data_IF_291185377156
#
_entry.id   IF_291185377156
#
_cell.length_a   1.000
_cell.length_b   1.000
_cell.length_c   1.000
_cell.angle_alpha   90.00
_cell.angle_beta   90.00
_cell.angle_gamma   90.00
#
_symmetry.space_group_name_H-M   'P 1'
#
loop_
_entity.id
_entity.type
_entity.pdbx_description
1 polymer ?
#
# COMPACT_ATOMS: atom_id res chain seq x y z
N UNK A 1 9.23 -12.32 19.17
CA UNK A 1 8.38 -13.13 18.05
C UNK A 1 7.25 -12.80 17.76
N UNK A 2 7.17 -12.23 16.51
CA UNK A 2 5.23 -11.89 16.15
C UNK A 2 4.58 -12.57 16.11
N UNK A 3 3.55 -12.51 17.06
CA UNK A 3 1.96 -13.78 16.25
C UNK A 3 1.46 -13.31 14.77
N UNK A 4 1.20 -14.62 14.26
CA UNK A 4 0.51 -13.97 12.68
C UNK A 4 -0.75 -14.81 12.72
N UNK A 5 -1.58 -14.50 12.22
CA UNK A 5 -3.04 -15.04 12.02
C UNK A 5 -3.73 -15.43 10.61
N UNK A 6 -4.47 -16.45 10.73
CA UNK A 6 -5.23 -16.61 9.19
C UNK A 6 -5.87 -15.77 8.47
N UNK A 7 -6.54 -15.31 7.33
CA UNK A 7 -7.22 -14.48 6.98
C UNK A 7 -8.86 -15.11 6.95
N UNK A 8 -8.80 -16.15 7.61
CA UNK A 8 -9.85 -17.03 8.22
C UNK A 8 -10.24 -16.73 9.11
N UNK A 9 -9.20 -16.92 10.08
CA UNK A 9 -9.63 -16.23 12.11
C UNK A 9 -9.81 -14.90 11.91
N UNK A 10 -8.87 -13.99 10.84
CA UNK A 10 -9.13 -12.55 11.13
C UNK A 10 -10.99 -12.02 10.74
N UNK A 11 -11.57 -13.07 9.20
CA UNK A 11 -12.52 -12.52 8.99
C UNK A 11 -13.72 -13.24 10.13
N UNK A 12 -13.38 -14.09 10.66
CA UNK A 12 -14.30 -15.04 11.92
C UNK A 12 -14.66 -13.59 13.45
N UNK A 13 -13.31 -13.62 13.59
CA UNK A 13 -13.00 -12.63 14.36
C UNK A 13 -13.82 -11.02 13.95
N UNK A 14 -13.39 -10.64 12.86
CA UNK A 14 -14.10 -9.15 12.10
C UNK A 14 -15.63 -9.80 12.62
N UNK A 15 -16.19 -10.31 12.03
CA UNK A 15 -17.94 -10.74 12.22
C UNK A 15 -18.44 -10.87 13.00
N UNK A 16 -17.65 -11.87 14.05
CA UNK A 16 -17.89 -12.00 15.95
C UNK A 16 -18.05 -10.42 16.77
N UNK A 17 -17.11 -9.15 16.15
CA UNK A 17 -16.86 -7.88 16.55
C UNK A 17 -15.81 -7.97 17.86
N UNK A 18 -14.99 -9.33 17.97
CA UNK A 18 -13.75 -9.76 18.73
C UNK A 18 -12.27 -8.69 18.75
N UNK A 19 -12.73 -7.47 17.46
CA UNK A 19 -11.43 -6.94 16.77
C UNK A 19 -11.77 -5.56 18.05
N UNK A 20 -10.40 -5.18 18.68
CA UNK A 20 -10.56 -3.80 19.40
C UNK A 20 -9.82 -2.75 18.89
N UNK A 21 -8.59 -3.18 17.80
CA UNK A 21 -7.94 -2.59 16.80
C UNK A 21 -7.29 -2.70 15.85
N UNK A 22 -7.52 -2.47 14.68
CA UNK A 22 -6.84 -2.81 13.22
C UNK A 22 -6.13 -1.61 13.19
N UNK A 23 -5.08 -1.90 12.79
CA UNK A 23 -3.68 -0.80 12.62
C UNK A 23 -3.33 -1.41 11.34
N UNK A 24 -2.84 -0.90 10.11
CA UNK A 24 -1.76 -1.04 8.91
C UNK A 24 -0.46 -0.25 9.56
N UNK A 25 0.26 -1.14 9.60
CA UNK A 25 1.64 -1.08 9.80
C UNK A 25 2.56 -1.15 9.28
N UNK A 26 3.12 0.40 8.87
CA UNK A 26 4.50 0.70 8.05
C UNK A 26 5.79 -0.95 8.10
N UNK A 27 5.94 -1.14 7.25
CA UNK A 27 7.01 -2.34 6.96
C UNK A 27 8.02 -1.79 5.67
N UNK A 28 9.11 -2.41 5.43
CA UNK A 28 10.11 -2.58 4.39
C UNK A 28 9.02 -3.15 3.08
N UNK A 29 8.90 -2.11 2.46
CA UNK A 29 7.88 -2.38 0.92
C UNK A 29 6.64 -2.18 1.44
N UNK A 30 5.62 -1.74 2.23
CA UNK A 30 4.82 -1.24 2.10
C UNK A 30 3.83 -1.32 3.75
N UNK A 31 2.79 -2.14 3.79
CA UNK A 31 1.85 -2.36 5.11
C UNK A 31 1.40 -3.60 5.00
N UNK A 32 1.77 -3.85 6.57
CA UNK A 32 1.34 -4.88 7.17
C UNK A 32 -0.14 -4.97 8.02
N UNK A 33 -1.34 -5.68 7.91
CA UNK A 33 -2.04 -5.73 9.03
C UNK A 33 -2.16 -5.90 10.43
N UNK A 34 -1.78 -5.66 11.37
CA UNK A 34 -1.50 -5.62 12.54
C UNK A 34 -2.92 -5.53 13.31
N UNK A 35 -3.61 -6.55 14.09
CA UNK A 35 -5.07 -6.68 15.23
C UNK A 35 -4.58 -6.99 16.41
N UNK A 36 -5.47 -6.29 17.15
CA UNK A 36 -5.37 -6.31 18.41
C UNK A 36 -6.91 -6.88 19.12
N UNK A 37 -6.61 -8.31 19.57
CA UNK A 37 -7.98 -9.02 19.94
C UNK A 37 -7.57 -9.13 21.71
N UNK A 38 -8.59 -9.03 22.09
CA UNK A 38 -8.86 -9.92 23.43
C UNK A 38 -8.76 -8.52 24.22
N UNK A 39 -8.36 -9.35 25.94
CA UNK A 39 -8.16 -7.93 26.96
C UNK A 39 -6.92 -8.00 27.20
N UNK A 40 -6.23 -8.90 26.81
CA UNK A 40 -4.62 -8.93 27.02
C UNK A 40 -3.39 -7.97 25.92
N UNK A 41 -4.53 -7.25 24.65
CA UNK A 41 -3.77 -6.43 23.44
C UNK A 41 -2.81 -6.96 22.96
N UNK A 42 -2.57 -8.24 23.12
CA UNK A 42 -2.30 -9.15 21.77
C UNK A 42 -1.92 -8.27 20.38
N UNK A 43 -0.57 -8.00 20.03
CA UNK A 43 -0.40 -7.64 18.89
C UNK A 43 -0.16 -8.60 17.77
N UNK A 44 -1.24 -8.80 16.82
CA UNK A 44 -0.97 -10.19 16.01
C UNK A 44 -1.41 -9.74 14.32
N UNK A 45 -0.40 -10.53 13.93
CA UNK A 45 0.09 -9.45 12.12
C UNK A 45 -0.87 -10.76 11.17
N UNK A 46 -1.24 -10.28 10.22
CA UNK A 46 -2.10 -10.99 9.32
C UNK A 46 -1.02 -11.95 8.71
N UNK A 47 -1.14 -13.41 8.12
CA UNK A 47 -0.62 -14.37 7.51
C UNK A 47 -0.73 -14.24 6.16
N UNK A 48 0.45 -14.18 5.18
CA UNK A 48 0.04 -14.57 4.12
C UNK A 48 -0.10 -16.27 3.85
N UNK A 49 -0.90 -16.87 2.60
CA UNK A 49 -0.63 -18.38 2.32
C UNK A 49 0.18 -18.95 2.65
N UNK A 50 1.47 -18.59 2.70
CA UNK A 50 2.50 -19.12 3.32
C UNK A 50 3.32 -19.22 4.62
N UNK A 51 2.25 -18.48 5.47
CA UNK A 51 2.52 -18.10 7.00
C UNK A 51 3.35 -16.86 6.78
N UNK A 52 4.09 -16.31 6.61
CA UNK A 52 4.63 -15.31 6.55
C UNK A 52 3.58 -13.97 6.68
N UNK A 53 4.17 -12.40 7.50
CA UNK A 53 3.59 -11.74 7.59
C UNK A 53 2.92 -11.14 6.28
N UNK A 54 1.54 -10.69 6.01
CA UNK A 54 0.81 -10.49 4.96
C UNK A 54 1.51 -8.99 4.73
N UNK A 55 2.26 -8.14 3.80
CA UNK A 55 2.46 -7.18 3.04
C UNK A 55 2.15 -6.53 2.19
N UNK A 56 1.18 -5.30 2.08
CA UNK A 56 0.59 -4.71 1.13
C UNK A 56 0.97 -3.81 0.83
N UNK A 57 1.47 -3.40 -0.90
CA UNK A 57 2.25 -2.74 -1.67
C UNK A 57 1.61 -0.96 -1.32
N UNK A 58 0.25 -0.90 -0.80
CA UNK A 58 -0.34 0.40 -0.75
C UNK A 58 -1.41 0.46 0.03
N UNK A 59 -2.25 1.25 0.72
CA UNK A 59 -3.36 1.68 1.70
C UNK A 59 -4.46 1.17 0.76
N UNK A 60 -4.36 2.04 -0.13
CA UNK A 60 -5.46 1.36 -1.29
C UNK A 60 -6.23 0.23 -1.26
N UNK A 61 -5.22 -1.01 -1.67
CA UNK A 61 -5.04 -2.52 -1.80
C UNK A 61 -5.57 -3.00 -0.21
N UNK A 62 -4.66 -2.69 0.57
CA UNK A 62 -5.33 -2.70 2.20
C UNK A 62 -6.59 -2.62 2.78
N UNK A 63 -7.11 -0.76 2.38
CA UNK A 63 -8.55 -1.12 2.56
C UNK A 63 -9.68 -1.56 1.56
N UNK A 64 -9.34 -1.77 0.67
CA UNK A 64 -10.30 -3.07 -0.23
C UNK A 64 -10.28 -4.15 0.30
N UNK A 65 -9.30 -4.47 0.68
CA UNK A 65 -8.99 -6.29 1.50
C UNK A 65 -9.80 -5.58 2.92
N UNK A 66 -9.22 -5.03 3.40
CA UNK A 66 -10.24 -5.08 5.23
C UNK A 66 -11.60 -4.50 4.72
N UNK A 67 -12.06 -3.93 3.71
CA UNK A 67 -13.31 -3.91 3.27
C UNK A 67 -14.22 -4.86 3.30
N UNK A 68 -13.51 -6.17 2.47
CA UNK A 68 -14.05 -7.47 2.25
C UNK A 68 -14.80 -7.62 3.36
N UNK A 69 -14.03 -7.79 4.35
CA UNK A 69 -14.07 -8.23 5.70
C UNK A 69 -15.39 -8.33 6.63
N UNK A 70 -15.10 -7.42 5.92
CA UNK A 70 -16.11 -5.89 7.28
C UNK A 70 -15.72 -5.17 8.07
N UNK A 71 -14.41 -4.70 7.91
CA UNK A 71 -13.67 -4.04 8.41
C UNK A 71 -13.40 -2.18 7.85
N UNK A 72 -14.40 -1.20 8.51
CA UNK A 72 -14.43 -0.42 7.84
C UNK A 72 -13.87 0.88 8.47
N UNK A 73 -13.19 0.95 9.46
CA UNK A 73 -12.43 1.83 10.31
C UNK A 73 -10.78 0.65 10.74
N UNK A 74 -9.68 1.37 10.23
CA UNK A 74 -8.80 0.77 10.85
C UNK A 74 -7.38 2.46 10.71
N UNK A 75 -6.62 2.40 11.54
CA UNK A 75 -5.61 3.07 12.03
C UNK A 75 -4.45 3.35 10.61
N UNK A 76 -3.69 4.23 10.87
CA UNK A 76 -2.65 3.36 9.93
C UNK A 76 -1.56 3.83 10.95
N UNK A 77 -0.16 3.18 11.49
CA UNK A 77 1.44 3.60 11.59
C UNK A 77 1.79 3.61 10.50
N UNK A 78 2.76 4.32 10.10
CA UNK A 78 3.52 4.79 9.54
C UNK A 78 5.32 4.78 9.81
N UNK A 79 5.17 4.21 10.91
CA UNK A 79 6.60 4.00 11.69
C UNK A 79 7.35 2.30 10.80
N UNK A 80 8.82 2.60 10.48
CA UNK A 80 9.19 1.65 9.75
C UNK A 80 8.53 1.89 7.99
N UNK A 81 7.86 2.45 7.90
CA UNK A 81 7.13 2.46 6.45
C UNK A 81 8.61 2.83 5.63
N UNK A 82 8.80 2.15 4.84
CA UNK A 82 10.10 2.52 3.60
C UNK A 82 9.07 1.53 2.23
N UNK A 83 9.07 2.81 1.28
CA UNK A 83 8.85 2.75 -0.16
C UNK A 83 9.60 1.75 -0.76
N UNK A 84 9.42 0.56 -1.04
CA UNK A 84 9.60 -0.33 -2.01
C UNK A 84 9.99 0.29 -3.10
N UNK A 85 10.89 0.56 -3.87
CA UNK A 85 11.29 0.99 -5.13
C UNK A 85 10.17 0.10 -6.10
N UNK A 86 8.79 0.94 -6.56
CA UNK A 86 7.83 0.90 -6.93
C UNK A 86 8.35 -0.26 -8.31
N UNK A 87 9.31 -1.21 -8.85
CA UNK A 87 9.64 -1.53 -10.09
C UNK A 87 11.09 -1.17 -10.31
N UNK A 88 12.59 -2.04 -10.30
CA UNK A 88 13.40 -1.63 -11.45
C UNK A 88 12.46 -0.63 -12.41
N UNK A 89 13.37 0.51 -12.94
CA UNK A 89 13.08 1.07 -13.87
C UNK A 89 13.10 0.43 -15.57
N UNK A 90 12.07 -0.33 -15.73
CA UNK A 90 11.95 -0.94 -17.31
C UNK A 90 12.46 0.18 -18.25
N UNK A 91 13.99 -0.49 -18.48
CA UNK A 91 15.09 0.14 -19.15
C UNK A 91 14.03 0.77 -20.81
N UNK A 92 12.78 0.51 -21.15
CA UNK A 92 12.24 0.44 -22.44
C UNK A 92 11.43 1.76 -22.84
N UNK A 93 11.26 2.34 -21.65
CA UNK A 93 10.25 3.79 -21.52
C UNK A 93 11.26 4.55 -21.58
N UNK A 94 12.52 4.77 -21.23
CA UNK A 94 13.39 5.62 -20.99
C UNK A 94 13.82 6.00 -23.09
N UNK A 95 13.79 4.80 -23.98
CA UNK A 95 14.33 5.15 -25.18
C UNK A 95 12.92 5.65 -25.90
N UNK A 96 11.80 5.17 -25.50
CA UNK A 96 9.96 5.90 -26.65
C UNK A 96 10.15 7.54 -26.45
N UNK A 97 10.60 7.85 -24.85
CA UNK A 97 10.56 9.18 -25.07
C UNK A 97 11.21 10.03 -25.34
N UNK A 98 13.08 9.72 -25.99
CA UNK A 98 14.18 10.16 -26.42
C UNK A 98 13.41 10.57 -28.14
N UNK A 99 12.77 9.79 -28.57
CA UNK A 99 12.42 9.85 -30.33
C UNK A 99 11.46 11.04 -30.45
N UNK A 100 10.32 11.82 -29.81
CA UNK A 100 9.96 13.09 -29.93
C UNK A 100 10.05 13.74 -29.55
N UNK A 101 11.25 14.63 -29.44
CA UNK A 101 11.53 16.04 -29.08
C UNK A 101 11.17 17.30 -30.50
N UNK A 102 9.86 17.05 -30.84
CA UNK A 102 9.67 17.92 -32.36
C UNK A 102 10.26 19.14 -31.65
N UNK A 103 10.54 19.83 -31.82
CA UNK A 103 10.99 21.21 -31.65
C UNK A 103 9.87 22.45 -32.02
N UNK A 104 9.22 22.74 -30.89
CA UNK A 104 8.29 23.79 -31.49
C UNK A 104 8.64 24.73 -31.69
N UNK A 105 9.22 24.95 -33.61
CA UNK A 105 9.72 26.44 -33.79
C UNK A 105 8.33 27.19 -33.76
N UNK A 106 9.04 28.13 -32.78
CA UNK A 106 8.08 29.27 -32.38
C UNK A 106 7.98 30.14 -33.88
N UNK A 107 7.33 30.62 -34.90
CA UNK A 107 7.40 31.54 -35.86
C UNK A 107 7.79 33.08 -35.13
N UNK A 108 8.60 33.95 -35.01
CA UNK A 108 8.47 35.48 -34.46
C UNK A 108 7.52 35.97 -35.07
N UNK A 109 6.16 36.46 -34.80
CA UNK A 109 5.71 37.56 -34.97
C UNK A 109 6.17 38.92 -34.51
N UNK A 110 6.16 39.54 -35.43
CA UNK A 110 6.28 41.30 -35.85
C UNK A 110 7.77 41.34 -35.70
N UNK A 111 8.40 42.05 -36.27
CA UNK A 111 7.88 43.82 -36.91
C UNK A 111 7.61 44.07 -38.10
N UNK A 112 6.76 44.64 -38.03
CA UNK A 112 6.63 45.59 -39.38
C UNK A 112 7.03 46.81 -39.74
N UNK A 113 8.07 47.70 -40.17
CA UNK A 113 8.30 49.19 -39.68
C UNK A 113 8.82 49.48 -41.20
N UNK A 114 8.05 50.41 -42.13
CA UNK A 114 8.35 51.54 -43.03
C UNK A 114 7.56 51.23 -44.56
#
# INVERSE_FOLDING_TARGET
MSTTLRETTLRELAAAGALRRVCAAGQVGGFAVAVFCGTAATETYLASTRGEVRVFPNLTTLAAHLRRLGIEQFEVNTAGYEPARVRKARPDRARALRRTRTTPTQPRLFEGTS
#
